data_IF_678909430853
#
_entry.id   IF_678909430853
#
_cell.length_a   1.000
_cell.length_b   1.000
_cell.length_c   1.000
_cell.angle_alpha   90.00
_cell.angle_beta   90.00
_cell.angle_gamma   90.00
#
_symmetry.space_group_name_H-M   'P 1'
#
loop_
_entity.id
_entity.type
_entity.pdbx_description
1 polymer ?
#
# COMPACT_ATOMS: atom_id res chain seq x y z
N UNK A 1 -3.99 -7.11 5.35
CA UNK A 1 -5.00 -8.06 3.94
C UNK A 1 -5.67 -7.53 3.02
N UNK A 2 -4.74 -7.62 1.91
CA UNK A 2 -5.03 -5.97 0.58
C UNK A 2 -6.10 -6.55 0.29
N UNK A 3 -7.22 -5.33 0.48
CA UNK A 3 -8.52 -4.99 -0.06
C UNK A 3 -8.81 -5.33 -1.89
N UNK A 4 -7.31 -5.26 -2.68
CA UNK A 4 -7.52 -4.83 -3.97
C UNK A 4 -8.64 -5.32 -5.07
N UNK A 5 -8.91 -6.60 -4.70
CA UNK A 5 -9.48 -7.25 -5.18
C UNK A 5 -11.02 -6.19 -5.52
N UNK A 6 -11.08 -6.25 -4.25
CA UNK A 6 -12.77 -5.62 -3.72
C UNK A 6 -12.47 -3.68 -4.51
N UNK A 7 -11.37 -3.57 -4.60
CA UNK A 7 -11.03 -1.95 -5.23
C UNK A 7 -11.20 -2.13 -6.69
N UNK A 8 -10.76 -3.18 -7.14
CA UNK A 8 -10.78 -3.50 -8.52
C UNK A 8 -12.88 -3.52 -9.00
N UNK A 9 -13.41 -4.09 -8.07
CA UNK A 9 -14.91 -3.84 -8.09
C UNK A 9 -15.01 -2.39 -8.13
N UNK A 10 -14.91 -1.09 -7.04
CA UNK A 10 -15.44 0.27 -6.90
C UNK A 10 -14.71 0.76 -7.96
N UNK A 11 -13.71 0.56 -8.85
CA UNK A 11 -12.51 0.81 -9.94
C UNK A 11 -13.66 0.70 -10.94
N UNK A 12 -14.30 -0.49 -11.13
CA UNK A 12 -14.66 -1.17 -12.64
C UNK A 12 -16.15 -0.38 -12.42
N UNK A 13 -16.86 -0.16 -11.50
CA UNK A 13 -18.22 0.84 -11.22
C UNK A 13 -17.56 2.46 -11.37
N UNK A 14 -16.38 2.77 -11.14
CA UNK A 14 -16.36 4.43 -11.26
C UNK A 14 -16.75 4.77 -13.26
N UNK A 15 -15.47 3.48 -13.40
CA UNK A 15 -15.26 3.25 -14.76
C UNK A 15 -16.58 3.24 -15.43
N UNK A 16 -17.07 2.63 -14.78
CA UNK A 16 -18.77 2.45 -15.73
C UNK A 16 -19.60 3.99 -15.89
N UNK A 17 -19.29 4.84 -14.48
CA UNK A 17 -20.41 5.66 -14.39
C UNK A 17 -19.52 6.87 -14.88
N UNK A 18 -18.15 7.44 -15.34
CA UNK A 18 -17.37 8.06 -16.00
C UNK A 18 -17.90 8.47 -17.37
N UNK A 19 -17.63 9.39 -18.18
CA UNK A 19 -18.22 10.17 -19.32
C UNK A 19 -17.11 8.77 -20.18
N UNK A 20 -17.51 8.45 -21.33
CA UNK A 20 -17.06 7.98 -22.20
C UNK A 20 -15.83 8.62 -22.87
N UNK A 21 -15.56 9.86 -23.29
CA UNK A 21 -14.08 10.00 -23.51
C UNK A 21 -13.55 9.75 -22.45
N UNK A 22 -13.12 9.65 -21.22
CA UNK A 22 -12.19 9.60 -20.26
C UNK A 22 -12.20 8.00 -20.17
N UNK A 23 -13.07 7.61 -20.24
CA UNK A 23 -13.11 6.11 -20.36
C UNK A 23 -12.15 5.49 -21.35
N UNK A 24 -12.73 6.60 -22.59
CA UNK A 24 -11.64 5.68 -23.90
C UNK A 24 -10.35 5.99 -24.05
N UNK A 25 -9.40 6.95 -23.04
CA UNK A 25 -8.28 7.17 -22.87
C UNK A 25 -7.62 6.06 -22.19
N UNK A 26 -8.48 5.44 -21.24
CA UNK A 26 -8.24 4.06 -20.19
C UNK A 26 -7.46 3.32 -21.10
N UNK A 27 -6.31 2.55 -21.56
CA UNK A 27 -5.56 1.64 -22.54
C UNK A 27 -7.40 -0.31 -22.17
N UNK A 28 -7.66 -0.57 -23.17
CA UNK A 28 -8.48 -1.86 -22.99
C UNK A 28 -8.24 -3.12 -22.23
N UNK A 29 -6.62 -3.33 -22.55
CA UNK A 29 -6.04 -4.09 -22.02
C UNK A 29 -6.08 -3.88 -20.20
N UNK A 30 -6.07 -2.82 -19.62
CA UNK A 30 -6.10 -2.20 -17.96
C UNK A 30 -7.31 -2.09 -17.27
N UNK A 31 -8.46 -1.73 -18.44
CA UNK A 31 -10.42 -2.39 -18.12
C UNK A 31 -10.23 -3.74 -17.73
N UNK A 32 -10.16 -4.56 -18.67
CA UNK A 32 -10.33 -5.75 -19.01
C UNK A 32 -9.35 -6.62 -17.72
N UNK A 33 -8.25 -6.22 -17.30
CA UNK A 33 -7.47 -6.62 -15.83
C UNK A 33 -8.42 -6.22 -15.12
N UNK A 34 -8.92 -5.32 -14.52
CA UNK A 34 -9.58 -4.67 -13.75
C UNK A 34 -10.73 -5.58 -13.89
N UNK A 35 -11.72 -5.75 -14.59
CA UNK A 35 -13.21 -6.68 -14.49
C UNK A 35 -12.60 -8.48 -14.53
N UNK A 36 -11.36 -8.88 -15.17
CA UNK A 36 -11.37 -10.15 -14.35
C UNK A 36 -11.09 -10.38 -13.07
N UNK A 37 -10.15 -9.17 -12.44
CA UNK A 37 -9.61 -9.54 -10.97
C UNK A 37 -10.66 -8.75 -9.96
N UNK A 38 -11.19 -8.18 -10.44
CA UNK A 38 -12.43 -7.77 -9.04
C UNK A 38 -13.17 -9.30 -8.43
N UNK A 39 -13.60 -8.27 -7.35
CA UNK A 39 -14.01 -9.56 -6.74
C UNK A 39 -15.37 -9.17 -6.61
N UNK A 40 -15.98 -10.12 -7.70
CA UNK A 40 -17.40 -10.26 -8.00
C UNK A 40 -18.59 -10.62 -7.07
N UNK A 41 -18.17 -10.90 -5.24
CA UNK A 41 -19.06 -10.89 -4.24
C UNK A 41 -19.30 -9.87 -3.77
N UNK A 42 -17.91 -8.40 -3.57
CA UNK A 42 -17.93 -7.54 -3.72
C UNK A 42 -19.14 -6.47 -4.63
N UNK A 43 -19.78 -5.92 -3.36
CA UNK A 43 -21.03 -4.84 -4.19
C UNK A 43 -20.63 -3.05 -4.10
N UNK A 44 -19.98 -2.71 -5.06
CA UNK A 44 -19.70 -1.57 -4.38
C UNK A 44 -20.73 -0.77 -4.55
N UNK A 45 -21.10 0.57 -3.29
CA UNK A 45 -21.84 1.42 -2.89
C UNK A 45 -21.00 2.96 -3.32
N UNK A 46 -21.48 3.42 -4.90
CA UNK A 46 -21.37 4.52 -5.18
C UNK A 46 -22.09 5.33 -5.55
N UNK A 47 -22.51 6.21 -5.15
CA UNK A 47 -23.64 7.19 -5.59
C UNK A 47 -23.22 8.14 -6.20
N UNK A 48 -23.59 8.20 -7.67
CA UNK A 48 -22.94 9.22 -8.88
C UNK A 48 -23.72 10.88 -8.45
N UNK A 49 -24.17 10.81 -7.61
CA UNK A 49 -24.52 12.21 -7.06
C UNK A 49 -23.64 13.19 -5.69
N UNK A 50 -22.83 12.65 -5.08
CA UNK A 50 -22.02 12.79 -4.14
C UNK A 50 -20.55 12.72 -5.08
N UNK A 51 -20.12 13.82 -4.78
CA UNK A 51 -18.16 13.90 -5.20
C UNK A 51 -17.61 12.86 -4.34
N UNK A 52 -16.58 12.26 -5.26
CA UNK A 52 -15.46 10.93 -5.18
C UNK A 52 -14.56 11.20 -3.01
N UNK A 53 -14.63 12.66 -2.90
CA UNK A 53 -14.74 12.54 -1.25
C UNK A 53 -15.34 12.49 -0.36
N UNK A 54 -16.24 12.40 -0.97
CA UNK A 54 -17.77 11.98 0.13
C UNK A 54 -17.86 10.59 0.27
N UNK A 55 -17.33 9.90 -1.03
CA UNK A 55 -17.95 8.61 -1.23
C UNK A 55 -17.06 7.51 0.02
N UNK A 56 -17.96 6.88 0.57
CA UNK A 56 -17.16 5.63 1.25
C UNK A 56 -16.04 4.76 0.65
N UNK A 57 -15.37 4.71 -0.30
CA UNK A 57 -14.53 4.28 -1.06
C UNK A 57 -13.17 3.87 -0.56
N UNK A 58 -12.13 2.77 -1.02
CA UNK A 58 -11.34 1.80 0.03
C UNK A 58 -10.48 2.72 -0.29
N UNK A 59 -9.21 2.94 0.55
CA UNK A 59 -7.81 3.50 0.46
C UNK A 59 -7.03 2.58 -1.00
N UNK A 60 -7.55 1.85 -1.00
CA UNK A 60 -6.81 1.18 -2.66
C UNK A 60 -7.60 1.40 -3.98
N UNK A 61 -8.40 2.11 -3.30
CA UNK A 61 -9.55 2.41 -4.62
C UNK A 61 -8.97 4.28 -5.38
N UNK A 62 -8.48 4.30 -4.04
CA UNK A 62 -7.99 5.66 -4.34
C UNK A 62 -6.16 6.00 -4.97
N UNK A 63 -5.57 4.92 -4.62
CA UNK A 63 -4.50 4.32 -5.40
C UNK A 63 -4.68 4.24 -6.36
N UNK A 64 -5.82 3.45 -6.99
CA UNK A 64 -5.25 3.33 -8.45
C UNK A 64 -6.51 4.36 -9.09
N UNK A 65 -7.21 5.46 -8.65
CA UNK A 65 -7.59 6.17 -9.49
C UNK A 65 -6.80 7.45 -9.62
N UNK A 66 -5.71 7.27 -8.58
CA UNK A 66 -4.49 8.68 -8.52
C UNK A 66 -3.47 8.05 -10.02
N UNK A 67 -3.42 6.52 -9.87
CA UNK A 67 -2.43 6.10 -11.02
C UNK A 67 -3.58 5.92 -12.26
N UNK A 68 -4.76 5.98 -12.55
CA UNK A 68 -5.39 6.44 -13.78
C UNK A 68 -5.34 8.28 -13.93
N UNK A 69 -5.57 8.77 -12.94
CA UNK A 69 -5.23 10.05 -13.11
C UNK A 69 -4.07 10.45 -13.91
N UNK A 70 -2.82 10.32 -13.22
CA UNK A 70 -1.67 10.53 -13.84
C UNK A 70 -1.08 9.65 -15.11
N UNK A 71 -1.48 8.49 -15.52
CA UNK A 71 -1.70 8.05 -16.97
C UNK A 71 -2.21 8.41 -17.96
N UNK A 72 -3.39 8.83 -17.95
CA UNK A 72 -4.64 9.17 -18.75
C UNK A 72 -5.16 10.21 -18.81
N UNK A 73 -5.36 10.62 -17.72
CA UNK A 73 -6.35 11.81 -17.68
C UNK A 73 -6.03 12.91 -17.30
N UNK A 74 -4.52 13.30 -17.30
CA UNK A 74 -3.64 14.29 -16.68
C UNK A 74 -3.17 15.19 -18.19
N UNK A 75 -3.35 16.28 -18.16
CA UNK A 75 -2.51 16.95 -19.55
C UNK A 75 -0.83 17.48 -18.71
N UNK A 76 0.47 17.80 -19.22
CA UNK A 76 1.38 17.72 -18.39
C UNK A 76 1.91 19.10 -17.38
N UNK A 77 0.77 20.01 -17.49
CA UNK A 77 0.50 20.72 -16.14
C UNK A 77 0.01 19.90 -14.67
N UNK A 78 -1.19 19.39 -15.30
CA UNK A 78 -1.65 18.72 -14.21
C UNK A 78 -0.66 17.52 -13.75
N UNK A 79 -0.32 16.80 -14.44
CA UNK A 79 0.42 15.82 -13.86
C UNK A 79 1.69 16.33 -13.39
N UNK A 80 2.27 17.16 -13.11
CA UNK A 80 3.60 17.54 -12.78
C UNK A 80 2.77 18.49 -11.35
N UNK A 81 1.64 18.73 -11.18
CA UNK A 81 1.38 19.22 -9.89
C UNK A 81 0.68 17.86 -9.16
N UNK A 82 -0.10 16.88 -9.82
CA UNK A 82 -0.23 15.45 -9.21
C UNK A 82 1.07 14.88 -8.27
N UNK A 83 2.28 14.92 -9.10
CA UNK A 83 3.65 14.30 -8.68
C UNK A 83 4.19 15.13 -7.93
N UNK A 84 3.88 16.12 -7.97
CA UNK A 84 4.51 17.21 -6.44
C UNK A 84 3.59 16.81 -5.18
N UNK A 85 2.58 16.54 -5.14
CA UNK A 85 1.44 16.55 -3.91
C UNK A 85 1.26 14.72 -3.62
N UNK A 86 1.92 13.70 -4.61
CA UNK A 86 2.02 12.24 -4.38
C UNK A 86 3.30 12.35 -3.81
N UNK A 87 4.52 13.08 -4.09
CA UNK A 87 6.04 13.00 -3.61
C UNK A 87 5.67 13.83 -2.31
N UNK A 88 4.91 14.38 -2.23
CA UNK A 88 4.90 15.19 -0.42
C UNK A 88 3.95 13.99 0.62
N UNK A 89 3.29 13.72 -0.37
CA UNK A 89 2.49 12.42 1.09
C UNK A 89 3.35 11.23 1.09
N UNK A 90 4.18 10.68 0.53
CA UNK A 90 4.75 9.67 0.70
C UNK A 90 6.12 10.70 1.03
N UNK A 91 7.14 11.55 1.22
CA UNK A 91 8.11 12.24 2.03
C UNK A 91 7.05 12.46 3.45
N UNK A 92 6.37 12.75 3.52
CA UNK A 92 5.54 12.37 5.05
C UNK A 92 5.47 11.00 5.90
N UNK A 93 4.72 9.93 4.48
CA UNK A 93 4.56 9.00 5.13
C UNK A 93 6.42 8.18 5.83
N UNK A 94 7.15 8.52 4.79
CA UNK A 94 8.23 7.96 5.26
C UNK A 94 9.02 8.57 6.21
N UNK A 95 8.28 9.79 6.56
CA UNK A 95 9.26 10.61 7.95
C UNK A 95 8.50 9.68 9.07
N UNK A 96 7.15 10.04 8.77
CA UNK A 96 5.93 9.07 10.06
C UNK A 96 6.52 7.68 10.54
N UNK A 97 7.00 7.22 9.42
CA UNK A 97 7.82 5.95 9.68
C UNK A 97 9.01 5.61 10.32
N UNK A 98 9.76 6.89 9.68
CA UNK A 98 11.34 6.66 10.52
C UNK A 98 11.00 7.07 12.16
N UNK A 99 10.30 7.89 12.50
CA UNK A 99 9.86 8.32 13.50
C UNK A 99 9.51 7.39 14.46
N UNK A 100 8.71 6.48 13.91
CA UNK A 100 7.84 5.59 14.68
C UNK A 100 8.81 4.17 14.77
N UNK A 101 9.41 4.06 13.87
CA UNK A 101 10.86 2.87 14.03
C UNK A 101 12.12 3.43 13.98
N UNK A 102 12.23 4.40 14.29
CA UNK A 102 13.68 4.80 14.67
C UNK A 102 14.44 4.11 16.15
N UNK A 103 14.95 3.10 15.82
CA UNK A 103 15.62 2.64 16.82
C UNK A 103 16.16 2.74 17.70
N UNK A 104 16.87 4.14 17.47
CA UNK A 104 17.37 5.21 18.63
C UNK A 104 16.53 5.33 19.65
N UNK A 105 15.07 5.88 19.40
CA UNK A 105 13.97 6.07 20.72
C UNK A 105 13.70 4.82 20.79
N UNK A 106 14.00 3.74 20.31
CA UNK A 106 13.46 2.83 20.59
C UNK A 106 14.08 1.72 21.64
N UNK A 107 15.51 1.89 21.67
CA UNK A 107 16.55 1.48 22.46
C UNK A 107 16.88 2.86 23.95
N UNK A 108 16.25 3.71 23.63
CA UNK A 108 16.86 4.64 24.62
C UNK A 108 16.17 4.98 25.85
N UNK A 109 15.00 4.19 25.49
CA UNK A 109 13.99 3.83 26.74
C UNK A 109 13.99 3.28 27.76
N UNK A 110 15.19 2.22 27.44
CA UNK A 110 15.47 1.49 28.59
C UNK A 110 16.93 1.73 29.10
N UNK A 111 17.39 2.76 29.33
CA UNK A 111 17.81 3.38 30.74
C UNK A 111 17.30 3.69 31.75
N UNK A 112 16.47 3.01 31.72
CA UNK A 112 15.81 2.85 33.51
C UNK A 112 15.56 1.47 33.74
N UNK A 113 16.88 0.42 33.20
CA UNK A 113 16.07 -0.98 33.82
C UNK A 113 17.57 -1.03 35.29
N UNK A 114 17.01 -1.46 36.13
CA UNK A 114 17.72 -1.87 37.35
C UNK A 114 18.89 -3.19 36.79
N UNK A 115 20.41 -2.61 36.89
CA UNK A 115 21.26 -3.50 36.79
C UNK A 115 20.93 -5.21 37.63
N UNK A 116 20.33 -5.79 36.78
CA UNK A 116 20.58 -7.35 36.93
C UNK A 116 21.25 -7.50 36.68
N UNK A 117 22.77 -7.81 37.59
CA UNK A 117 23.54 -8.53 36.87
C UNK A 117 23.11 -10.18 36.61
N UNK A 118 22.90 -10.49 35.39
CA UNK A 118 23.09 -10.95 34.14
C UNK A 118 23.69 -11.98 34.45
N UNK A 119 24.28 -13.48 34.66
CA UNK A 119 25.48 -14.37 34.55
C UNK A 119 25.56 -14.36 32.91
N UNK A 120 27.10 -14.35 32.90
CA UNK A 120 27.44 -14.30 31.68
C UNK A 120 27.43 -15.47 30.66
N UNK A 121 27.37 -15.23 29.57
CA UNK A 121 27.14 -16.29 28.55
C UNK A 121 25.72 -17.24 28.29
N UNK A 122 24.85 -16.42 27.68
CA UNK A 122 24.13 -17.58 26.76
C UNK A 122 24.52 -18.01 25.27
N UNK A 123 25.48 -19.37 25.71
CA UNK A 123 25.56 -19.95 24.60
C UNK A 123 24.71 -20.48 23.83
N UNK A 124 23.90 -19.88 22.64
CA UNK A 124 22.69 -20.23 20.67
C UNK A 124 23.20 -21.39 20.55
N UNK A 125 24.24 -22.40 21.74
CA UNK A 125 24.42 -23.14 20.76
C UNK A 125 23.08 -24.13 20.09
N UNK A 126 22.16 -24.31 20.76
CA UNK A 126 21.24 -25.32 20.44
C UNK A 126 20.27 -24.70 18.58
N UNK A 127 20.11 -23.65 18.19
CA UNK A 127 19.77 -23.43 17.38
C UNK A 127 20.65 -23.54 16.44
N UNK A 128 21.74 -22.82 16.30
CA UNK A 128 22.45 -22.80 15.26
C UNK A 128 23.19 -24.00 15.01
N UNK A 129 23.25 -24.99 16.22
CA UNK A 129 23.85 -27.01 15.72
C UNK A 129 22.97 -26.99 15.03
N UNK A 130 21.46 -26.81 15.32
CA UNK A 130 20.50 -27.47 14.61
C UNK A 130 20.67 -27.36 12.63
N UNK A 131 20.53 -25.76 12.74
CA UNK A 131 20.72 -25.21 11.17
C UNK A 131 22.19 -25.96 10.84
N UNK A 132 22.91 -25.71 10.59
CA UNK A 132 24.16 -26.13 10.55
C UNK A 132 24.09 -27.77 9.94
N UNK A 133 22.87 -28.39 10.65
CA UNK A 133 23.09 -30.09 10.57
C UNK A 133 22.01 -30.05 9.49
N UNK A 134 21.34 -29.02 9.43
CA UNK A 134 20.11 -29.59 7.89
C UNK A 134 20.63 -28.73 6.82
N UNK A 135 21.95 -27.83 6.74
CA UNK A 135 22.40 -27.41 5.09
C UNK A 135 23.34 -28.58 5.01
N UNK A 136 23.90 -29.19 6.15
CA UNK A 136 24.96 -30.67 5.49
C UNK A 136 24.30 -31.51 5.01
N UNK A 137 22.87 -31.60 5.10
CA UNK A 137 22.23 -32.65 4.09
C UNK A 137 21.56 -32.33 3.30
N UNK A 138 21.69 -30.98 2.99
CA UNK A 138 21.44 -30.78 1.48
C UNK A 138 22.33 -30.75 0.30
N UNK A 139 23.70 -30.66 1.04
CA UNK A 139 24.89 -30.90 0.25
C UNK A 139 25.91 -31.86 -0.04
#
# INVERSE_FOLDING_TARGET
>A
MSNLKKAFSEVDMILDLIDSEMKNKVSANFIKFIKEEKDNNYKPNINPELPLEEQNILPETIDILALLKLNYWCNEEEKKELLKILNKNEQQFQKEAKEKYEIDKLFKTNKTKEIIDLPEKVESENFIKKLIKFIKNII
#
